data_IF_111304125617
#
_entry.id   IF_111304125617
#
_cell.length_a   1.000
_cell.length_b   1.000
_cell.length_c   1.000
_cell.angle_alpha   90.00
_cell.angle_beta   90.00
_cell.angle_gamma   90.00
#
_symmetry.space_group_name_H-M   'P 1'
#
loop_
_entity.id
_entity.type
_entity.pdbx_description
1 polymer ?
#
# COMPACT_ATOMS: atom_id res chain seq x y z
N UNK A 1 1.81 36.82 -10.90
CA UNK A 1 0.49 35.95 -11.32
C UNK A 1 -0.02 36.05 -9.28
N UNK A 2 -0.67 36.95 -9.25
CA UNK A 2 -1.16 36.95 -7.75
C UNK A 2 -1.70 36.04 -6.60
N UNK A 3 -1.57 35.26 -6.10
CA UNK A 3 -2.09 34.16 -5.27
C UNK A 3 -2.21 34.81 -4.13
N UNK A 4 -3.76 34.99 -4.47
CA UNK A 4 -4.62 35.87 -3.43
C UNK A 4 -5.19 34.28 -2.00
N UNK A 5 -4.07 34.84 -1.31
CA UNK A 5 -4.37 34.35 0.12
C UNK A 5 -5.96 34.16 0.74
N UNK A 6 -6.53 33.16 0.81
CA UNK A 6 -8.08 32.79 0.90
C UNK A 6 -7.76 33.39 2.75
N UNK A 7 -8.37 34.44 3.55
CA UNK A 7 -8.34 34.69 4.94
C UNK A 7 -9.80 34.00 5.38
N UNK A 8 -10.08 32.93 5.85
CA UNK A 8 -11.19 32.74 6.60
C UNK A 8 -11.68 34.08 7.96
N UNK A 9 -12.46 34.60 7.68
CA UNK A 9 -12.73 35.73 8.99
C UNK A 9 -13.97 35.29 9.72
N UNK A 10 -14.28 34.04 9.25
CA UNK A 10 -16.00 33.69 9.87
C UNK A 10 -16.08 31.82 9.61
N UNK A 11 -17.16 31.58 10.43
CA UNK A 11 -17.18 30.22 10.19
C UNK A 11 -17.99 30.22 9.06
N UNK A 12 -18.94 31.35 8.55
CA UNK A 12 -19.58 31.43 7.05
C UNK A 12 -19.04 31.36 5.89
N UNK A 13 -17.57 31.63 5.94
CA UNK A 13 -16.56 31.20 4.84
C UNK A 13 -16.13 29.85 4.86
N UNK A 14 -16.52 28.87 5.59
CA UNK A 14 -16.36 27.88 4.96
C UNK A 14 -17.00 26.94 4.78
N UNK A 15 -16.91 27.19 2.84
CA UNK A 15 -18.34 25.84 2.40
C UNK A 15 -17.71 24.55 2.60
N UNK A 16 -18.45 23.81 3.40
CA UNK A 16 -18.53 22.57 3.56
C UNK A 16 -19.40 21.88 2.75
N UNK A 17 -19.11 20.86 2.17
CA UNK A 17 -20.01 20.27 1.49
C UNK A 17 -21.22 20.00 2.58
N UNK A 18 -22.62 20.75 2.06
CA UNK A 18 -23.66 19.90 2.79
C UNK A 18 -24.73 18.85 2.05
N UNK A 19 -24.84 17.88 2.81
CA UNK A 19 -25.50 16.43 2.46
C UNK A 19 -27.12 16.56 2.79
N UNK A 20 -27.34 16.88 1.25
CA UNK A 20 -28.73 17.35 1.44
C UNK A 20 -29.57 16.00 1.72
N UNK A 21 -30.23 15.81 2.97
CA UNK A 21 -31.00 14.62 3.16
C UNK A 21 -32.17 14.02 1.95
N UNK A 22 -32.00 14.41 0.71
CA UNK A 22 -33.31 13.53 -0.28
C UNK A 22 -32.68 11.87 -0.22
N UNK A 23 -32.78 11.36 0.78
CA UNK A 23 -33.19 9.94 0.96
C UNK A 23 -34.75 9.53 0.67
N UNK A 24 -35.56 9.57 -0.38
CA UNK A 24 -36.03 8.98 -0.25
C UNK A 24 -36.50 7.32 0.72
N UNK A 25 -37.74 6.51 1.33
CA UNK A 25 -37.71 5.86 2.06
C UNK A 25 -36.66 4.86 1.62
N UNK A 26 -35.06 4.60 1.14
CA UNK A 26 -34.61 3.19 0.77
C UNK A 26 -34.28 2.62 1.82
N UNK A 27 -34.81 1.39 2.05
CA UNK A 27 -34.97 0.06 2.97
C UNK A 27 -33.30 -0.60 2.23
N UNK A 28 -31.82 -0.12 2.80
CA UNK A 28 -30.56 -0.79 3.05
C UNK A 28 -30.75 -2.26 3.75
N UNK A 29 -30.85 -2.86 3.13
CA UNK A 29 -30.34 -3.87 3.77
C UNK A 29 -28.62 -4.32 3.77
N UNK A 30 -27.91 -4.47 4.64
CA UNK A 30 -26.38 -5.42 4.78
C UNK A 30 -27.05 -6.58 4.90
N UNK A 31 -26.23 -7.62 3.85
CA UNK A 31 -26.17 -9.07 4.19
C UNK A 31 -24.84 -9.69 4.16
N UNK A 32 -24.00 -10.55 4.33
CA UNK A 32 -22.97 -11.05 4.05
C UNK A 32 -22.95 -11.92 3.08
N UNK A 33 -22.82 -11.88 1.73
CA UNK A 33 -23.02 -12.43 0.94
C UNK A 33 -21.72 -13.85 0.48
N UNK A 34 -20.62 -13.50 1.09
CA UNK A 34 -19.72 -14.42 0.39
C UNK A 34 -18.32 -14.59 1.67
N UNK A 35 -17.99 -15.56 2.15
CA UNK A 35 -17.03 -15.54 3.07
C UNK A 35 -15.79 -16.60 2.47
N UNK A 36 -14.52 -15.98 2.50
CA UNK A 36 -13.56 -16.19 1.84
C UNK A 36 -12.20 -16.79 3.43
N UNK A 37 -12.28 -17.75 3.74
CA UNK A 37 -11.28 -18.48 4.90
C UNK A 37 -10.46 -19.39 4.57
N UNK A 38 -9.50 -19.75 5.63
CA UNK A 38 -8.84 -20.65 5.69
C UNK A 38 -7.61 -20.63 4.54
N UNK A 39 -7.19 -19.22 4.19
CA UNK A 39 -5.85 -19.19 3.14
C UNK A 39 -4.60 -18.84 3.48
N UNK A 40 -4.65 -18.38 4.45
CA UNK A 40 -3.77 -17.00 5.50
C UNK A 40 -3.45 -18.03 6.92
N UNK A 41 -2.24 -18.04 6.92
CA UNK A 41 -1.72 -18.68 8.41
C UNK A 41 -1.15 -17.64 9.55
N UNK A 42 -1.33 -16.42 8.92
CA UNK A 42 -0.94 -15.23 9.54
C UNK A 42 -2.01 -14.02 9.45
N UNK A 43 -2.02 -12.81 10.06
CA UNK A 43 -2.85 -11.67 9.95
C UNK A 43 -2.78 -11.12 8.73
N UNK A 44 -3.84 -11.00 7.87
CA UNK A 44 -3.98 -10.25 6.72
C UNK A 44 -3.56 -9.12 6.79
N UNK A 45 -2.50 -8.30 6.09
CA UNK A 45 -1.84 -7.15 5.43
C UNK A 45 -2.03 -6.15 4.77
N UNK A 46 -3.18 -6.93 4.27
CA UNK A 46 -3.53 -5.97 2.87
C UNK A 46 -4.64 -6.77 1.93
N UNK A 47 -5.17 -6.34 1.19
CA UNK A 47 -6.50 -6.81 0.38
C UNK A 47 -6.83 -5.37 -0.97
N UNK A 48 -6.63 -6.10 -1.96
CA UNK A 48 -6.75 -5.40 -3.13
C UNK A 48 -7.60 -5.95 -4.64
N UNK A 49 -9.02 -5.69 -4.23
CA UNK A 49 -8.99 -5.48 -5.48
C UNK A 49 -8.49 -5.70 -7.20
N UNK A 50 -8.49 -6.62 -8.35
CA UNK A 50 -7.94 -6.17 -9.14
C UNK A 50 -8.96 -5.63 -10.12
N UNK A 51 -8.85 -5.05 -11.51
CA UNK A 51 -9.19 -4.45 -12.51
C UNK A 51 -10.08 -4.87 -12.71
N UNK A 52 -10.32 -6.36 -12.99
CA UNK A 52 -10.77 -7.30 -13.61
C UNK A 52 -12.09 -7.32 -13.18
N UNK A 53 -12.84 -7.20 -12.11
CA UNK A 53 -14.03 -7.28 -11.01
C UNK A 53 -14.28 -8.68 -10.82
N UNK A 54 -13.30 -9.59 -11.16
CA UNK A 54 -13.47 -10.72 -11.39
C UNK A 54 -12.80 -11.35 -9.83
N UNK A 55 -11.85 -11.14 -9.46
CA UNK A 55 -10.72 -11.49 -8.71
C UNK A 55 -10.28 -9.95 -7.66
N UNK A 56 -9.31 -10.63 -6.62
CA UNK A 56 -8.86 -10.11 -5.43
C UNK A 56 -7.71 -10.39 -5.40
N UNK A 57 -6.89 -9.88 -4.40
CA UNK A 57 -5.67 -10.40 -4.07
C UNK A 57 -5.80 -10.25 -2.56
N UNK A 58 -5.39 -10.86 -1.50
CA UNK A 58 -5.19 -11.06 -0.12
C UNK A 58 -3.54 -11.32 0.35
N UNK A 59 -3.03 -10.64 1.17
CA UNK A 59 -1.61 -10.70 1.90
C UNK A 59 -1.72 -10.84 3.08
N UNK A 60 -0.62 -11.39 3.62
CA UNK A 60 -0.06 -12.04 4.65
C UNK A 60 1.41 -11.42 4.59
N UNK A 61 2.09 -11.84 5.57
CA UNK A 61 3.81 -11.59 5.51
C UNK A 61 4.75 -12.13 4.84
N UNK A 62 3.93 -13.93 4.56
CA UNK A 62 4.26 -14.55 3.80
C UNK A 62 3.71 -15.01 2.47
N UNK A 63 2.75 -14.57 2.29
CA UNK A 63 2.08 -15.36 1.37
C UNK A 63 0.86 -14.35 0.66
N UNK A 64 0.67 -14.47 -0.81
CA UNK A 64 -0.05 -13.73 -1.71
C UNK A 64 -1.15 -14.42 -2.28
N UNK A 65 -2.63 -14.76 -1.61
CA UNK A 65 -3.38 -15.07 -2.23
C UNK A 65 -4.33 -13.87 -3.23
N UNK A 66 -4.83 -15.00 -4.82
CA UNK A 66 -5.65 -14.63 -5.59
C UNK A 66 -6.98 -14.98 -5.47
N UNK A 67 -7.98 -15.03 -5.13
CA UNK A 67 -9.23 -15.09 -5.03
C UNK A 67 -10.13 -14.80 -6.55
N UNK A 68 -11.14 -15.90 -6.73
CA UNK A 68 -12.14 -15.35 -7.85
C UNK A 68 -13.11 -14.94 -6.70
N UNK A 69 -14.28 -13.57 -7.03
CA UNK A 69 -14.86 -13.35 -5.97
C UNK A 69 -16.27 -14.46 -6.77
N UNK A 70 -16.45 -15.04 -6.97
CA UNK A 70 -17.58 -16.26 -7.13
C UNK A 70 -17.34 -17.52 -6.36
N UNK A 71 -16.20 -17.91 -6.41
CA UNK A 71 -15.21 -18.92 -5.88
C UNK A 71 -14.68 -18.72 -4.48
N UNK A 72 -15.06 -19.43 -3.22
CA UNK A 72 -15.18 -19.21 -1.78
C UNK A 72 -14.28 -20.28 -1.37
N UNK A 73 -14.05 -21.60 -1.92
CA UNK A 73 -13.90 -22.75 -1.14
C UNK A 73 -12.16 -22.90 -2.39
N UNK A 74 -11.93 -22.16 -2.96
CA UNK A 74 -10.49 -22.65 -3.70
C UNK A 74 -9.78 -21.09 -3.44
N UNK A 75 -8.29 -21.01 -3.63
CA UNK A 75 -7.45 -20.12 -3.74
C UNK A 75 -6.40 -20.53 -4.71
N UNK A 76 -5.93 -19.49 -5.39
CA UNK A 76 -4.47 -19.60 -6.05
C UNK A 76 -3.71 -18.64 -5.03
N UNK A 77 -2.31 -19.55 -4.76
CA UNK A 77 -1.41 -18.88 -3.66
C UNK A 77 -0.46 -18.50 -5.01
N UNK A 78 -0.07 -17.02 -5.39
CA UNK A 78 0.75 -16.54 -5.85
C UNK A 78 1.85 -16.06 -5.31
N UNK A 79 2.24 -15.82 -4.22
CA UNK A 79 3.59 -16.07 -3.72
C UNK A 79 3.30 -16.62 -2.72
N UNK A 80 4.45 -17.71 -2.17
CA UNK A 80 4.58 -18.25 -0.61
C UNK A 80 6.02 -18.85 -0.47
N UNK A 81 6.22 -17.84 0.64
CA UNK A 81 7.75 -18.01 1.04
C UNK A 81 7.49 -19.04 2.02
N UNK A 82 8.12 -20.31 2.25
CA UNK A 82 8.48 -20.97 3.09
C UNK A 82 8.95 -20.34 4.10
N UNK A 83 8.43 -20.85 5.80
CA UNK A 83 9.14 -20.64 7.04
C UNK A 83 10.33 -20.80 7.30
N UNK A 84 10.74 -21.99 6.99
CA UNK A 84 11.93 -22.87 7.14
C UNK A 84 13.47 -22.29 6.02
N UNK A 85 12.61 -21.41 5.11
CA UNK A 85 13.93 -20.64 4.20
C UNK A 85 14.40 -19.18 4.82
N UNK A 86 13.32 -18.82 5.85
CA UNK A 86 13.63 -17.41 6.36
C UNK A 86 14.31 -17.19 7.00
N UNK A 87 15.55 -16.30 7.36
CA UNK A 87 16.55 -15.54 7.80
C UNK A 87 16.34 -14.28 8.74
N UNK A 88 16.76 -13.50 9.11
CA UNK A 88 16.70 -12.44 9.58
C UNK A 88 16.84 -11.55 8.12
N UNK A 89 17.54 -11.67 7.29
CA UNK A 89 17.15 -10.99 6.00
C UNK A 89 16.45 -11.17 5.32
N UNK A 90 14.94 -11.93 5.34
CA UNK A 90 14.55 -11.94 4.92
C UNK A 90 12.68 -10.81 4.76
N UNK A 91 12.66 -10.49 3.56
CA UNK A 91 11.93 -9.18 3.24
C UNK A 91 10.07 -9.78 3.27
N UNK A 92 9.41 -9.78 4.85
CA UNK A 92 8.25 -9.76 4.68
C UNK A 92 6.63 -8.95 4.59
N UNK A 93 6.03 -9.21 4.12
CA UNK A 93 5.02 -8.59 2.92
C UNK A 93 4.18 -7.77 4.19
N UNK A 94 4.20 -6.18 3.79
CA UNK A 94 3.82 -5.49 4.50
C UNK A 94 1.71 -4.55 3.86
N UNK A 95 1.82 -4.98 2.60
CA UNK A 95 0.80 -4.28 2.19
C UNK A 95 0.75 -4.79 0.38
N UNK A 96 -0.26 -4.92 0.12
CA UNK A 96 -0.30 -5.36 -1.60
C UNK A 96 -1.23 -3.86 -1.95
N UNK A 97 -1.37 -3.47 -3.29
CA UNK A 97 -1.88 -2.63 -4.40
C UNK A 97 -1.96 -3.58 -5.86
N UNK A 98 -3.02 -3.72 -6.13
CA UNK A 98 -3.43 -3.87 -7.76
C UNK A 98 -3.41 -2.41 -8.37
N UNK A 99 -2.72 -2.42 -9.43
CA UNK A 99 -2.93 -1.56 -10.71
C UNK A 99 -5.06 -1.20 -10.94
N UNK A 100 -4.98 0.17 -11.22
CA UNK A 100 -6.35 0.46 -11.63
C UNK A 100 -7.04 0.00 -13.03
N UNK A 101 -6.28 0.00 -13.82
CA UNK A 101 -6.45 -0.64 -15.16
C UNK A 101 -5.82 -1.68 -16.11
N UNK A 102 -4.90 -2.53 -15.45
CA UNK A 102 -3.85 -3.55 -15.69
C UNK A 102 -4.28 -4.65 -14.92
N UNK A 103 -4.96 -5.15 -14.71
CA UNK A 103 -5.72 -6.57 -13.61
C UNK A 103 -4.41 -7.38 -13.95
N UNK A 104 -3.22 -7.76 -14.97
CA UNK A 104 -2.30 -8.52 -14.27
C UNK A 104 -1.44 -7.76 -13.79
N UNK A 105 -1.52 -6.61 -13.28
CA UNK A 105 -0.42 -6.16 -12.57
C UNK A 105 -0.41 -5.80 -11.30
N UNK A 106 0.32 -5.61 -9.94
CA UNK A 106 0.35 -5.88 -8.76
C UNK A 106 1.68 -5.51 -7.91
N UNK A 107 1.89 -4.42 -7.22
CA UNK A 107 2.60 -4.80 -5.93
C UNK A 107 2.75 -4.63 -4.93
N UNK A 108 3.39 -5.16 -4.10
CA UNK A 108 3.87 -5.45 -2.91
C UNK A 108 5.00 -4.47 -2.19
N UNK A 109 4.46 -4.13 -0.53
CA UNK A 109 5.52 -3.62 0.26
C UNK A 109 6.30 -4.60 0.80
N UNK A 110 7.20 -3.97 1.53
CA UNK A 110 8.19 -5.00 2.30
C UNK A 110 8.37 -4.12 3.88
N UNK A 111 8.68 -4.52 4.97
CA UNK A 111 8.75 -4.45 6.19
C UNK A 111 10.45 -4.14 6.00
N UNK A 112 11.12 -4.33 4.95
CA UNK A 112 13.08 -3.43 4.27
C UNK A 112 12.49 -2.27 3.58
N UNK A 113 11.50 -2.05 3.14
CA UNK A 113 11.02 -0.84 2.17
C UNK A 113 11.65 -0.98 1.10
N UNK A 114 11.25 -2.55 0.35
CA UNK A 114 11.57 -2.72 -0.66
C UNK A 114 10.19 -2.74 -1.20
N UNK A 115 9.85 -2.65 -2.65
CA UNK A 115 8.30 -2.59 -3.19
C UNK A 115 8.94 -3.28 -4.55
N UNK A 116 8.09 -4.59 -4.59
CA UNK A 116 8.28 -5.55 -5.30
C UNK A 116 6.71 -5.49 -6.44
N UNK A 117 7.46 -5.49 -7.72
CA UNK A 117 6.15 -4.94 -8.89
C UNK A 117 6.35 -6.31 -9.73
N UNK A 118 4.90 -7.17 -9.63
CA UNK A 118 4.74 -8.42 -10.50
C UNK A 118 3.81 -8.84 -11.27
N UNK A 119 3.97 -9.65 -12.57
CA UNK A 119 2.92 -9.45 -13.53
C UNK A 119 2.75 -11.11 -13.49
N UNK A 120 1.34 -11.24 -13.66
CA UNK A 120 0.60 -12.46 -13.61
C UNK A 120 1.15 -12.62 -14.89
N UNK A 121 1.27 -12.29 -16.13
CA UNK A 121 1.14 -12.86 -17.31
C UNK A 121 3.20 -13.44 -18.07
N UNK A 122 3.74 -12.73 -16.71
CA UNK A 122 5.01 -13.55 -17.09
C UNK A 122 5.16 -14.49 -16.42
N UNK A 123 4.91 -14.61 -15.28
CA UNK A 123 4.48 -16.05 -14.40
C UNK A 123 3.50 -15.93 -13.52
N UNK A 124 2.56 -17.39 -13.81
CA UNK A 124 1.57 -17.39 -12.63
C UNK A 124 2.17 -17.85 -11.23
N UNK A 125 3.16 -17.70 -11.02
CA UNK A 125 3.81 -18.00 -9.65
C UNK A 125 4.28 -16.58 -9.31
N UNK A 126 4.89 -15.70 -10.34
CA UNK A 126 5.38 -14.68 -10.16
C UNK A 126 6.62 -14.94 -9.05
N UNK A 127 7.80 -15.87 -9.05
CA UNK A 127 9.09 -16.36 -8.48
C UNK A 127 9.91 -14.97 -8.19
N UNK A 128 9.99 -14.38 -9.16
CA UNK A 128 10.49 -13.43 -9.61
C UNK A 128 9.90 -12.29 -9.93
N UNK A 129 9.87 -10.90 -9.11
CA UNK A 129 8.96 -9.96 -9.56
C UNK A 129 10.15 -8.93 -11.00
N UNK A 130 9.10 -8.63 -11.40
CA UNK A 130 9.23 -8.02 -13.06
C UNK A 130 9.98 -6.77 -12.72
N UNK A 131 10.10 -5.77 -11.27
CA UNK A 131 10.94 -5.22 -10.87
C UNK A 131 10.59 -4.86 -9.34
N UNK A 132 11.99 -4.21 -8.93
CA UNK A 132 12.17 -4.33 -7.54
C UNK A 132 13.01 -2.79 -7.58
N UNK A 133 12.10 -1.84 -6.69
CA UNK A 133 12.19 -0.53 -6.38
C UNK A 133 13.04 -1.10 -4.59
N UNK A 134 14.21 -0.87 -4.82
CA UNK A 134 15.02 -0.21 -3.64
C UNK A 134 15.46 0.27 -2.70
N UNK A 135 14.61 1.06 -1.42
CA UNK A 135 14.81 2.11 -0.49
C UNK A 135 15.95 1.98 0.13
N UNK A 136 16.54 0.57 0.72
CA UNK A 136 17.56 0.40 1.09
C UNK A 136 18.87 -0.33 0.80
N UNK A 137 19.85 -0.42 1.09
CA UNK A 137 20.86 -1.27 0.56
C UNK A 137 20.41 -3.00 0.97
N UNK A 138 21.24 -3.98 0.35
CA UNK A 138 20.86 -5.14 0.71
C UNK A 138 21.84 -5.45 2.20
N UNK A 139 22.55 -4.71 2.36
CA UNK A 139 23.47 -4.67 3.67
C UNK A 139 22.98 -4.18 4.70
N UNK A 140 22.17 -2.91 4.79
CA UNK A 140 21.82 -2.59 5.31
C UNK A 140 21.38 -3.02 6.80
N UNK A 141 22.04 -2.34 8.20
CA UNK A 141 22.03 -3.58 9.64
C UNK A 141 21.40 -2.42 10.61
N UNK A 142 21.57 -1.35 10.42
CA UNK A 142 20.76 -0.57 11.17
C UNK A 142 19.15 -0.83 11.49
N UNK A 143 19.28 -1.16 12.52
CA UNK A 143 17.40 -1.46 13.29
C UNK A 143 16.26 -0.63 12.76
N UNK A 144 16.97 0.43 13.07
CA UNK A 144 16.42 2.10 13.24
C UNK A 144 16.20 2.42 11.33
N UNK A 145 17.06 2.22 11.23
CA UNK A 145 16.75 2.36 9.53
C UNK A 145 15.78 1.53 9.44
N UNK A 146 16.02 0.45 9.57
CA UNK A 146 15.25 -0.92 8.68
C UNK A 146 13.44 -0.63 8.95
N UNK A 147 13.82 -0.23 10.43
CA UNK A 147 12.18 -0.03 10.95
C UNK A 147 11.35 1.45 10.09
N UNK A 148 12.23 2.40 10.22
CA UNK A 148 11.44 3.38 9.48
C UNK A 148 11.48 3.63 8.14
N UNK A 149 12.04 2.44 7.59
CA UNK A 149 11.90 2.50 5.88
C UNK A 149 10.80 1.55 5.70
N UNK A 150 10.44 0.51 6.87
CA UNK A 150 9.47 -0.53 6.30
C UNK A 150 8.21 0.33 5.77
N UNK A 151 7.33 -0.15 4.67
CA UNK A 151 6.11 0.34 4.14
C UNK A 151 5.26 0.25 4.48
N UNK A 152 4.88 0.87 5.00
CA UNK A 152 3.03 0.99 5.87
C UNK A 152 2.12 1.17 5.05
N UNK A 153 2.43 1.38 3.80
CA UNK A 153 0.91 1.58 2.59
C UNK A 153 1.58 2.02 1.59
N UNK A 154 1.02 1.38 0.68
CA UNK A 154 2.03 1.60 -0.74
C UNK A 154 0.48 1.38 -2.21
N UNK A 155 0.02 2.34 -3.18
CA UNK A 155 -1.11 2.46 -4.12
C UNK A 155 -0.44 2.42 -4.98
N UNK A 156 -0.89 1.70 -5.89
CA UNK A 156 -0.92 2.46 -7.85
C UNK A 156 -1.08 4.28 -8.06
N UNK A 157 -0.46 4.61 -8.83
CA UNK A 157 -1.27 5.62 -9.59
C UNK A 157 -2.97 5.29 -10.10
N UNK A 158 -4.41 6.20 -9.90
CA UNK A 158 -5.49 6.19 -9.98
C UNK A 158 -5.32 6.56 -11.78
N UNK A 159 -4.54 7.10 -13.02
CA UNK A 159 -4.31 7.20 -13.78
C UNK A 159 -3.01 6.55 -14.90
N UNK A 160 -2.14 5.71 -13.96
CA UNK A 160 -1.10 5.88 -14.69
C UNK A 160 -0.21 3.95 -13.78
N UNK A 161 -0.28 3.02 -14.37
CA UNK A 161 0.06 1.74 -14.26
C UNK A 161 1.65 1.94 -13.94
N UNK A 162 2.51 2.97 -14.11
CA UNK A 162 4.07 2.98 -14.03
C UNK A 162 4.53 3.82 -12.89
N UNK A 163 3.32 4.40 -12.30
CA UNK A 163 3.61 5.23 -10.73
C UNK A 163 3.06 4.27 -9.79
N UNK A 164 3.57 4.39 -8.58
CA UNK A 164 3.65 3.93 -7.61
C UNK A 164 4.10 4.94 -6.39
N UNK A 165 3.06 4.51 -5.50
CA UNK A 165 2.90 5.44 -4.31
C UNK A 165 3.27 5.10 -2.98
N UNK A 166 4.09 4.78 -2.07
CA UNK A 166 4.58 4.11 -0.94
C UNK A 166 4.80 5.14 0.32
N UNK A 167 4.28 5.14 1.71
CA UNK A 167 4.39 5.60 2.89
C UNK A 167 5.30 4.64 3.68
N UNK A 168 6.42 5.44 3.90
CA UNK A 168 7.15 4.94 5.35
C UNK A 168 7.06 5.61 6.12
N UNK A 169 7.69 6.17 7.87
CA UNK A 169 7.25 6.29 8.95
C UNK A 169 7.83 7.74 8.50
N UNK A 170 9.05 8.04 7.95
CA UNK A 170 9.33 9.32 7.71
C UNK A 170 8.36 10.20 6.45
N UNK A 171 8.62 9.51 5.69
CA UNK A 171 8.30 10.03 4.25
C UNK A 171 6.93 9.10 3.39
N UNK A 172 6.88 10.22 2.41
CA UNK A 172 5.85 9.76 0.97
C UNK A 172 6.26 9.40 0.02
N UNK A 173 6.98 8.61 -0.81
CA UNK A 173 7.83 8.76 -1.72
C UNK A 173 6.70 8.14 -2.78
N UNK A 174 7.31 8.68 -4.35
CA UNK A 174 6.77 8.68 -5.79
C UNK A 174 7.86 7.51 -6.41
N UNK A 175 7.42 6.50 -7.02
CA UNK A 175 8.41 5.45 -7.52
C UNK A 175 7.89 5.54 -8.63
N UNK A 176 8.41 5.90 -10.11
CA UNK A 176 8.24 5.43 -11.89
C UNK A 176 8.82 3.88 -12.13
N UNK A 177 7.87 3.02 -12.42
CA UNK A 177 8.80 1.79 -13.11
C UNK A 177 9.51 2.18 -14.54
N UNK A 178 9.64 2.99 -14.96
CA UNK A 178 11.11 3.30 -16.06
C UNK A 178 11.81 4.03 -15.49
N UNK A 179 11.97 4.10 -13.94
CA UNK A 179 13.18 4.84 -13.28
C UNK A 179 13.27 4.13 -12.02
N UNK A 180 13.79 3.10 -12.04
CA UNK A 180 13.59 1.84 -10.53
C UNK A 180 14.37 2.02 -9.46
N UNK A 181 15.54 2.61 -10.01
CA UNK A 181 17.18 3.04 -9.31
C UNK A 181 16.63 3.81 -8.12
N UNK A 182 15.73 5.06 -7.74
CA UNK A 182 15.43 5.79 -7.09
C UNK A 182 14.36 6.38 -6.52
N UNK A 183 13.53 6.79 -5.84
CA UNK A 183 12.25 7.46 -5.83
C UNK A 183 12.16 9.03 -6.99
N UNK A 184 11.57 8.99 -7.78
CA UNK A 184 11.33 10.43 -8.36
C UNK A 184 11.08 11.10 -6.92
N UNK A 185 10.17 11.55 -6.46
CA UNK A 185 9.58 12.70 -5.60
C UNK A 185 9.77 11.82 -3.62
N UNK A 186 10.13 12.28 -3.40
CA UNK A 186 10.23 12.03 -1.39
C UNK A 186 9.24 13.44 -0.61
N UNK A 187 9.55 13.21 -0.36
CA UNK A 187 8.12 14.13 0.73
C UNK A 187 7.68 13.68 2.25
N UNK A 188 8.84 14.35 2.64
CA UNK A 188 9.52 14.17 4.13
C UNK A 188 8.01 14.50 5.46
N UNK A 189 7.20 13.32 5.50
CA UNK A 189 5.85 13.91 6.87
C UNK A 189 6.58 14.18 8.05
N UNK A 190 7.32 13.18 8.63
CA UNK A 190 7.25 13.57 10.22
C UNK A 190 8.99 13.81 10.46
N UNK A 191 9.34 14.47 9.32
CA UNK A 191 11.11 14.91 9.56
C UNK A 191 11.03 15.53 11.22
N UNK A 192 10.22 15.65 11.72
CA UNK A 192 10.48 16.28 13.27
C UNK A 192 10.97 15.44 14.17
N UNK A 193 10.32 14.40 14.17
CA UNK A 193 10.35 13.24 14.88
C UNK A 193 11.93 11.58 14.57
N UNK A 194 12.46 12.44 13.42
CA UNK A 194 14.03 12.06 13.44
C UNK A 194 14.92 11.98 14.44
N UNK A 195 15.31 12.86 15.34
CA UNK A 195 15.55 12.97 16.50
C UNK A 195 15.29 12.23 17.57
N UNK A 196 14.38 11.67 17.71
CA UNK A 196 13.48 11.14 18.85
C UNK A 196 13.03 9.68 18.52
N UNK A 197 13.61 8.84 17.00
CA UNK A 197 13.54 7.83 16.80
C UNK A 197 13.97 6.50 18.36
N UNK A 198 15.19 6.74 18.83
CA UNK A 198 15.05 5.93 20.14
C UNK A 198 14.11 6.06 20.54
N UNK A 199 12.98 7.19 21.60
CA UNK A 199 12.16 7.21 22.31
C UNK A 199 11.47 6.37 21.57
N UNK A 200 11.25 6.66 20.44
CA UNK A 200 9.70 6.10 19.89
C UNK A 200 10.00 4.94 19.92
N UNK A 201 11.28 4.10 19.61
CA UNK A 201 10.98 2.73 19.44
C UNK A 201 11.05 2.04 21.04
N UNK A 202 11.60 2.41 21.83
CA UNK A 202 11.39 2.20 23.27
C UNK A 202 10.23 2.37 23.35
N UNK A 203 9.27 3.38 22.79
CA UNK A 203 7.61 3.35 23.51
C UNK A 203 7.08 2.43 22.46
N UNK A 204 7.08 2.11 21.51
CA UNK A 204 6.88 1.13 20.48
C UNK A 204 5.79 1.99 19.62
N UNK A 205 6.29 3.00 19.55
CA UNK A 205 5.52 4.40 18.45
C UNK A 205 6.08 3.76 16.84
N UNK A 206 7.65 3.15 16.78
CA UNK A 206 7.68 2.94 15.57
C UNK A 206 6.69 2.15 14.68
N UNK A 207 5.81 1.40 15.14
CA UNK A 207 5.10 0.39 14.71
C UNK A 207 3.53 1.08 14.16
N UNK A 208 3.37 2.06 14.26
CA UNK A 208 2.44 3.48 13.83
C UNK A 208 1.86 2.87 12.63
N UNK A 209 0.85 2.36 12.09
CA UNK A 209 0.59 1.91 10.39
C UNK A 209 -0.16 2.91 9.80
N UNK A 210 0.62 4.04 9.88
CA UNK A 210 0.52 4.94 8.33
C UNK A 210 0.30 4.96 7.38
N UNK A 211 -1.50 5.25 7.01
CA UNK A 211 -2.14 5.25 5.60
C UNK A 211 -1.49 5.91 4.17
N UNK A 212 -1.92 5.86 3.37
CA UNK A 212 -1.53 6.85 1.96
C UNK A 212 -3.24 6.83 1.22
N UNK A 213 -2.99 8.00 1.07
CA UNK A 213 -4.40 8.36 0.01
C UNK A 213 -4.29 9.10 -1.45
N UNK A 214 -4.58 8.73 -2.22
CA UNK A 214 -4.14 9.46 -4.02
C UNK A 214 -5.22 10.49 -4.22
N UNK A 215 -5.39 11.12 -4.81
CA UNK A 215 -6.16 11.92 -5.36
C UNK A 215 -6.47 11.20 -6.78
N UNK A 216 -7.67 11.54 -7.49
CA UNK A 216 -7.78 10.64 -8.74
C UNK A 216 -7.40 11.09 -10.01
N UNK A 217 -6.70 12.02 -9.57
CA UNK A 217 -5.97 12.37 -10.93
C UNK A 217 -4.11 12.64 -10.74
N UNK A 218 -4.12 11.91 -9.78
CA UNK A 218 -2.36 11.59 -9.35
C UNK A 218 -1.53 12.63 -8.45
N UNK A 219 -2.36 14.36 -8.50
CA UNK A 219 -1.64 15.11 -8.52
C UNK A 219 -1.41 15.64 -6.93
N UNK A 220 -2.06 15.08 -6.09
CA UNK A 220 -2.07 14.97 -4.80
C UNK A 220 -2.23 13.73 -3.88
N UNK A 221 -1.23 13.39 -2.75
CA UNK A 221 -1.24 12.36 -2.19
C UNK A 221 -0.76 12.94 -0.38
N UNK A 222 -1.79 12.18 0.28
CA UNK A 222 -2.03 12.63 1.58
C UNK A 222 -1.08 11.31 2.04
N UNK A 223 -0.67 11.25 3.56
CA UNK A 223 0.03 10.29 4.20
C UNK A 223 0.97 11.23 5.32
#
# INVERSE_FOLDING_TARGET
GCRRKFVIRSLSDIKVPVCLKNYGNTNIRVQNKKVFARAHGFSIVGLSPSADRETFFSADPLRINMWNLEVTNEVFSVIDHMLDRLDDRSHLITGISCSNSSPSLFAYGTNRGSIFLCDTRSSSLCDHASLVFHSLAADESDVLTILTNSVSDLKFGQCSDYIIFSRDYLSVKTWDSRMPTQPVEVYPVQRHLKKHLTVLYESELLFDDFKLTISSNDRYVSG
#
